data_IF_244411010145
#
_entry.id   IF_244411010145
#
_cell.length_a   1.000
_cell.length_b   1.000
_cell.length_c   1.000
_cell.angle_alpha   90.00
_cell.angle_beta   90.00
_cell.angle_gamma   90.00
#
_symmetry.space_group_name_H-M   'P 1'
#
loop_
_entity.id
_entity.type
_entity.pdbx_description
1 polymer ?
#
# COMPACT_ATOMS: atom_id res chain seq x y z
N UNK A 1 1.86 -5.30 11.34
CA UNK A 1 2.63 -6.62 10.26
C UNK A 1 3.26 -5.40 9.73
N UNK A 2 3.14 -4.25 9.03
CA UNK A 2 4.13 -3.18 8.60
C UNK A 2 4.90 -2.34 9.84
N UNK A 3 6.50 -3.53 9.81
CA UNK A 3 7.30 -2.70 10.79
C UNK A 3 7.78 -1.08 10.08
N UNK A 4 8.08 -1.05 9.18
CA UNK A 4 8.41 0.14 8.24
C UNK A 4 7.57 1.71 8.62
N UNK A 5 6.43 1.24 8.94
CA UNK A 5 5.43 2.22 9.45
C UNK A 5 5.25 2.42 10.65
N UNK A 6 5.40 1.69 11.30
CA UNK A 6 5.37 1.26 13.24
C UNK A 6 5.93 2.55 13.63
N UNK A 7 5.62 3.48 13.44
CA UNK A 7 5.52 4.81 14.06
C UNK A 7 4.71 5.31 15.38
N UNK A 8 5.49 5.89 16.52
CA UNK A 8 4.57 6.26 17.75
C UNK A 8 4.40 8.26 17.69
N UNK A 9 5.37 8.76 16.82
CA UNK A 9 5.23 10.13 17.32
C UNK A 9 6.02 10.70 15.50
N UNK A 10 4.94 11.49 14.57
CA UNK A 10 5.84 11.94 13.33
C UNK A 10 6.67 12.63 13.46
N UNK A 11 7.93 12.54 12.30
CA UNK A 11 8.42 13.51 12.52
C UNK A 11 8.31 14.92 12.05
N UNK A 12 8.99 15.86 12.99
CA UNK A 12 8.63 17.22 12.86
C UNK A 12 8.69 18.35 11.41
N UNK A 13 9.55 17.82 10.65
CA UNK A 13 10.35 18.28 9.64
C UNK A 13 9.62 17.64 8.43
N UNK A 14 8.98 16.32 8.55
CA UNK A 14 8.38 15.67 8.07
C UNK A 14 7.04 16.07 7.83
N UNK A 15 6.05 16.10 9.01
CA UNK A 15 5.11 16.66 9.13
C UNK A 15 4.39 17.83 8.67
N UNK A 16 5.89 19.48 8.21
CA UNK A 16 5.82 20.33 8.03
C UNK A 16 5.50 20.41 6.64
N UNK A 17 6.08 19.46 5.74
CA UNK A 17 5.93 19.39 4.30
C UNK A 17 4.10 18.60 4.17
N UNK A 18 4.32 17.28 4.67
CA UNK A 18 2.99 16.73 4.41
C UNK A 18 1.77 17.90 4.72
N UNK A 19 1.83 18.33 5.91
CA UNK A 19 0.37 19.38 6.18
C UNK A 19 0.74 20.13 5.24
N UNK A 20 1.42 20.76 4.12
CA UNK A 20 1.15 21.76 3.47
C UNK A 20 1.10 21.68 2.29
N UNK A 21 0.67 20.20 1.93
CA UNK A 21 1.05 19.64 0.17
C UNK A 21 0.42 18.24 -0.06
N UNK A 22 0.21 17.71 1.00
CA UNK A 22 -0.50 16.52 0.77
C UNK A 22 -2.33 16.90 0.57
N UNK A 23 -2.69 16.31 -0.23
CA UNK A 23 -4.49 16.52 -0.51
C UNK A 23 -5.24 15.49 0.54
N UNK A 24 -4.45 14.78 1.01
CA UNK A 24 -5.18 13.82 2.34
C UNK A 24 -4.36 12.58 2.65
N UNK A 25 -4.57 12.16 3.74
CA UNK A 25 -4.29 11.11 4.49
C UNK A 25 -5.47 9.90 4.75
N UNK A 26 -4.62 8.73 4.75
CA UNK A 26 -5.89 7.53 4.97
C UNK A 26 -4.80 6.38 6.17
N UNK A 27 -5.89 5.66 6.71
CA UNK A 27 -5.74 4.41 7.21
C UNK A 27 -5.87 3.01 6.72
N UNK A 28 -4.85 2.43 6.97
CA UNK A 28 -5.28 1.00 5.57
C UNK A 28 -5.06 -0.07 6.94
N UNK A 29 -5.86 -0.83 7.15
CA UNK A 29 -5.75 -1.95 8.21
C UNK A 29 -5.06 -3.19 7.19
N UNK A 30 -4.16 -4.11 8.66
CA UNK A 30 -3.45 -5.15 8.42
C UNK A 30 -3.84 -6.30 7.47
N UNK A 31 -5.02 -5.73 8.07
CA UNK A 31 -5.85 -7.17 6.75
C UNK A 31 -5.84 -7.05 5.40
N UNK A 32 -5.20 -6.40 4.98
CA UNK A 32 -5.10 -5.41 3.17
C UNK A 32 -3.53 -6.11 2.72
N UNK A 33 -2.73 -6.19 3.93
CA UNK A 33 -1.30 -6.21 3.59
C UNK A 33 -0.94 -8.05 3.09
N UNK A 34 -1.29 -9.18 3.71
CA UNK A 34 -1.46 -10.59 2.61
C UNK A 34 -2.32 -10.42 1.30
N UNK A 35 -3.28 -10.02 0.87
CA UNK A 35 -3.96 -10.05 -0.30
C UNK A 35 -2.75 -8.99 -1.21
N UNK A 36 -2.47 -7.81 -0.85
CA UNK A 36 -2.03 -6.77 -1.68
C UNK A 36 -0.22 -7.36 -1.85
N UNK A 37 0.58 -8.34 -1.18
CA UNK A 37 1.25 -8.89 -1.25
C UNK A 37 1.10 -9.88 -2.55
N UNK A 38 0.04 -11.00 -2.20
CA UNK A 38 -0.48 -11.77 -2.76
C UNK A 38 -0.53 -11.30 -4.76
N UNK A 39 -1.11 -10.22 -4.46
CA UNK A 39 -1.73 -9.57 -6.03
C UNK A 39 -0.38 -8.87 -6.64
N UNK A 40 0.81 -8.54 -6.01
CA UNK A 40 2.08 -7.88 -6.50
C UNK A 40 2.84 -9.66 -6.82
N UNK A 41 2.95 -10.42 -6.33
CA UNK A 41 3.35 -11.52 -6.29
C UNK A 41 3.11 -12.69 -7.62
N UNK A 42 1.75 -12.43 -7.25
CA UNK A 42 1.07 -13.31 -8.72
C UNK A 42 -0.21 -11.95 -9.07
N UNK A 43 0.44 -11.86 -10.28
CA UNK A 43 -0.12 -10.04 -10.84
C UNK A 43 -1.50 -10.43 -12.11
N UNK A 44 -2.18 -9.88 -12.32
CA UNK A 44 -3.15 -10.04 -13.49
C UNK A 44 -2.52 -9.82 -14.86
N UNK A 45 -2.77 -10.75 -15.50
CA UNK A 45 -2.97 -10.62 -16.98
C UNK A 45 -1.03 -10.76 -17.14
N UNK A 46 -0.44 -9.85 -18.51
CA UNK A 46 0.80 -9.81 -18.27
C UNK A 46 1.94 -9.07 -17.32
N UNK A 47 1.14 -8.14 -16.52
CA UNK A 47 1.91 -7.51 -15.46
C UNK A 47 2.92 -8.12 -15.19
N UNK A 48 3.81 -7.60 -14.34
CA UNK A 48 5.12 -8.17 -13.83
C UNK A 48 4.78 -8.35 -12.80
N UNK A 49 5.68 -10.01 -12.01
CA UNK A 49 5.40 -9.72 -10.43
C UNK A 49 6.69 -8.85 -9.98
N UNK A 50 6.06 -8.67 -8.56
CA UNK A 50 6.96 -7.84 -8.48
C UNK A 50 7.27 -8.11 -6.77
N UNK A 51 8.22 -8.27 -6.50
CA UNK A 51 8.58 -8.42 -4.87
C UNK A 51 8.31 -7.40 -4.37
N UNK A 52 7.55 -7.62 -3.48
CA UNK A 52 7.26 -6.48 -1.91
C UNK A 52 7.02 -6.49 -0.91
N UNK A 53 7.72 -6.17 -0.07
CA UNK A 53 7.37 -6.52 1.11
C UNK A 53 6.35 -5.72 2.23
N UNK A 54 6.05 -6.15 3.14
CA UNK A 54 4.80 -5.51 4.14
C UNK A 54 4.26 -4.23 4.03
N UNK A 55 5.73 -3.65 4.02
CA UNK A 55 5.64 -2.03 4.41
C UNK A 55 5.11 -1.46 2.89
N UNK A 56 5.78 -2.01 1.59
CA UNK A 56 5.78 -1.62 0.44
C UNK A 56 4.59 -1.42 -0.08
N UNK A 57 3.64 -2.65 0.53
CA UNK A 57 2.02 -2.45 -0.15
C UNK A 57 0.93 -1.40 0.36
N UNK A 58 1.54 -0.67 1.36
CA UNK A 58 0.31 0.59 1.75
C UNK A 58 -0.38 0.96 0.90
N UNK A 59 0.52 1.98 -0.09
CA UNK A 59 0.07 3.02 -0.81
C UNK A 59 -1.19 1.82 -1.74
N UNK A 60 -0.52 0.64 -2.15
CA UNK A 60 -1.40 0.04 -2.90
C UNK A 60 -2.78 -0.67 -2.75
N UNK A 61 -2.75 -1.02 -1.54
CA UNK A 61 -3.66 -1.35 -0.32
C UNK A 61 -4.60 0.06 -0.02
N UNK A 62 -4.48 0.95 -0.06
CA UNK A 62 -4.82 2.35 0.08
C UNK A 62 -5.56 2.27 -1.24
N UNK A 63 -4.69 2.46 -2.25
CA UNK A 63 -5.72 2.78 -3.42
C UNK A 63 -6.63 1.76 -3.80
N UNK A 64 -6.62 0.46 -3.68
CA UNK A 64 -7.24 -0.84 -3.79
C UNK A 64 -8.65 -0.31 -3.09
N UNK A 65 -8.21 0.09 -2.02
CA UNK A 65 -9.32 -0.20 -1.21
C UNK A 65 -10.36 1.11 -1.46
N UNK A 66 -9.15 2.75 -1.84
CA UNK A 66 -10.45 3.90 -1.86
C UNK A 66 -10.93 3.81 -3.67
N UNK A 67 -10.39 3.17 -4.44
CA UNK A 67 -10.91 2.97 -5.98
C UNK A 67 -12.21 2.08 -5.81
N UNK A 68 -12.57 0.77 -4.72
CA UNK A 68 -13.87 0.37 -4.72
C UNK A 68 -14.86 0.80 -4.41
N UNK A 69 -14.81 2.34 -3.39
CA UNK A 69 -15.50 2.99 -2.93
C UNK A 69 -15.75 4.38 -3.08
N UNK A 70 -17.33 4.52 -4.10
CA UNK A 70 -17.43 5.57 -4.37
C UNK A 70 -17.33 7.27 -4.07
N UNK A 71 -17.42 6.82 -2.71
CA UNK A 71 -17.51 7.83 -1.67
C UNK A 71 -15.35 8.76 -1.98
N UNK A 72 -14.66 7.29 -1.72
CA UNK A 72 -13.41 7.74 -1.52
C UNK A 72 -12.58 8.19 -2.77
N UNK A 73 -12.95 7.57 -3.62
CA UNK A 73 -12.89 7.78 -5.10
C UNK A 73 -13.14 8.75 -6.03
N UNK A 74 -14.11 9.50 -5.49
CA UNK A 74 -14.71 10.79 -5.71
C UNK A 74 -13.54 11.65 -4.85
N UNK A 75 -13.89 11.95 -3.90
CA UNK A 75 -12.52 12.80 -3.03
C UNK A 75 -11.12 12.12 -3.21
N UNK A 76 -10.81 11.63 -4.00
CA UNK A 76 -9.38 11.53 -4.47
C UNK A 76 -9.30 11.92 -5.78
N UNK A 77 -10.30 12.20 -6.23
CA UNK A 77 -10.33 12.90 -7.83
C UNK A 77 -9.80 11.46 -8.50
N UNK A 78 -10.34 9.87 -8.20
CA UNK A 78 -10.21 8.79 -9.04
C UNK A 78 -11.17 8.78 -10.19
N UNK A 79 -10.59 8.31 -11.29
CA UNK A 79 -11.54 7.95 -12.00
C UNK A 79 -10.62 7.02 -13.38
N UNK A 80 -11.44 6.72 -14.80
CA UNK A 80 -10.65 6.03 -15.45
C UNK A 80 -9.30 6.41 -16.48
N UNK A 81 -9.30 7.59 -16.57
CA UNK A 81 -8.27 8.47 -17.07
C UNK A 81 -7.14 8.87 -16.38
N UNK A 82 -7.12 8.56 -14.51
CA UNK A 82 -6.09 8.79 -13.82
C UNK A 82 -4.87 8.02 -13.50
N UNK A 83 -3.69 8.14 -13.63
CA UNK A 83 -2.77 7.91 -13.37
C UNK A 83 -1.95 7.95 -12.41
N UNK A 84 -2.13 6.59 -11.56
CA UNK A 84 -1.42 6.74 -10.20
C UNK A 84 0.23 5.88 -9.70
N UNK A 85 0.89 7.02 -9.05
CA UNK A 85 1.90 6.67 -8.71
C UNK A 85 2.19 6.17 -7.54
N UNK A 86 3.18 4.85 -7.51
CA UNK A 86 2.97 4.03 -6.32
C UNK A 86 4.34 3.76 -5.66
N UNK A 87 4.90 3.88 -4.64
CA UNK A 87 6.37 3.78 -4.22
C UNK A 87 6.26 2.61 -3.20
N UNK A 88 7.06 1.72 -3.68
CA UNK A 88 7.34 0.25 -2.68
C UNK A 88 8.32 0.58 -2.47
N UNK A 89 8.74 0.41 -1.08
CA UNK A 89 9.67 0.93 -0.08
C UNK A 89 10.92 -0.10 0.59
N UNK A 90 10.29 -1.29 0.09
CA UNK A 90 11.20 -2.41 0.48
C UNK A 90 10.42 -3.64 -0.57
N UNK A 91 11.92 -4.86 -0.37
CA UNK A 91 11.36 -6.04 -0.77
C UNK A 91 10.93 -7.07 0.19
N UNK A 92 11.29 -8.56 0.16
CA UNK A 92 10.88 -9.37 0.71
C UNK A 92 12.11 -9.29 2.17
N UNK A 93 12.25 -8.30 2.83
CA UNK A 93 12.86 -7.77 4.04
C UNK A 93 13.09 -8.70 5.19
N UNK A 94 11.93 -9.57 5.28
CA UNK A 94 12.00 -10.89 6.19
C UNK A 94 11.23 -12.00 5.22
N UNK A 95 12.50 -12.88 4.72
CA UNK A 95 11.67 -13.99 4.01
C UNK A 95 10.84 -15.20 5.06
N UNK A 96 10.91 -15.27 5.64
CA UNK A 96 9.80 -16.25 6.81
C UNK A 96 8.85 -15.48 6.76
N UNK A 97 8.62 -14.04 7.19
CA UNK A 97 6.92 -13.67 7.22
C UNK A 97 6.53 -13.56 5.73
N UNK A 98 7.65 -13.15 5.03
CA UNK A 98 6.90 -13.15 3.55
C UNK A 98 6.09 -14.23 3.09
N UNK A 99 7.34 -15.38 3.29
CA UNK A 99 6.47 -16.89 2.81
C UNK A 99 5.33 -17.45 3.60
N UNK A 100 5.24 -17.04 4.88
CA UNK A 100 3.91 -17.17 5.36
C UNK A 100 2.63 -16.00 5.23
N UNK A 101 3.13 -14.32 4.50
CA UNK A 101 1.70 -14.23 4.53
C UNK A 101 1.32 -14.47 2.84
N UNK A 102 2.20 -15.32 1.93
CA UNK A 102 1.61 -15.42 0.59
C UNK A 102 0.87 -16.70 0.63
N UNK A 103 1.36 -17.40 1.44
CA UNK A 103 0.76 -18.97 2.13
C UNK A 103 -1.03 -18.58 2.67
N UNK A 104 -1.00 -17.69 3.72
CA UNK A 104 -1.91 -17.50 4.40
C UNK A 104 -3.05 -17.26 3.50
N UNK A 105 -4.12 -18.16 2.69
CA UNK A 105 -5.18 -17.57 1.65
C UNK A 105 -5.56 -18.96 1.08
N UNK A 106 -5.14 -19.61 1.82
CA UNK A 106 -6.17 -20.95 1.29
C UNK A 106 -7.75 -20.51 1.81
#
# INVERSE_FOLDING_TARGET
>A
LMAGLSCGVPSVLGWDILKARASGFMTVPDSLVAPAMRLMANPLGDDPAIEAGESAIAGLAGFLAAAQRADMAQSMGLDAASRVLLIGTEGATDPEVYAALLADGG
#
